data_IF_609684567823
#
_entry.id   IF_609684567823
#
_cell.length_a   1.000
_cell.length_b   1.000
_cell.length_c   1.000
_cell.angle_alpha   90.00
_cell.angle_beta   90.00
_cell.angle_gamma   90.00
#
_symmetry.space_group_name_H-M   'P 1'
#
loop_
_entity.id
_entity.type
_entity.pdbx_description
1 polymer ?
#
# COMPACT_ATOMS: atom_id res chain seq x y z
N UNK A 1 -10.16 1.78 -30.28
CA UNK A 1 -10.66 2.11 -28.89
C UNK A 1 -11.69 1.51 -28.25
N UNK A 2 -11.56 0.24 -27.83
CA UNK A 2 -12.04 -1.04 -27.44
C UNK A 2 -12.68 0.18 -25.32
N UNK A 3 -14.03 0.87 -25.60
CA UNK A 3 -14.32 0.88 -24.38
C UNK A 3 -15.03 -0.37 -23.95
N UNK A 4 -14.55 -1.22 -23.17
CA UNK A 4 -15.31 -2.56 -22.47
C UNK A 4 -15.95 -1.79 -21.74
N UNK A 5 -17.43 -1.85 -22.05
CA UNK A 5 -18.27 -1.43 -21.35
C UNK A 5 -18.95 -2.85 -19.99
N UNK A 6 -17.65 -2.52 -19.06
CA UNK A 6 -17.80 -3.65 -17.90
C UNK A 6 -19.08 -3.26 -16.93
N UNK A 7 -20.16 -3.71 -17.03
CA UNK A 7 -21.60 -3.93 -16.38
C UNK A 7 -20.87 -4.13 -15.15
N UNK A 8 -20.80 -2.72 -13.92
CA UNK A 8 -20.95 -2.88 -12.72
C UNK A 8 -21.89 -4.46 -12.45
N UNK A 9 -21.33 -4.86 -11.38
CA UNK A 9 -22.60 -6.00 -10.36
C UNK A 9 -22.63 -5.38 -9.68
N UNK A 10 -24.36 -5.47 -9.28
CA UNK A 10 -25.48 -5.04 -8.46
C UNK A 10 -24.87 -5.18 -7.05
N UNK A 11 -23.70 -4.93 -6.83
CA UNK A 11 -21.96 -5.67 -6.10
C UNK A 11 -22.36 -4.67 -4.68
N UNK A 12 -21.77 -5.89 -3.91
CA UNK A 12 -21.36 -5.00 -2.88
C UNK A 12 -19.87 -4.66 -2.51
N UNK A 13 -19.14 -3.85 -1.85
CA UNK A 13 -18.11 -3.44 -1.79
C UNK A 13 -17.73 -4.48 -1.04
N UNK A 14 -16.58 -5.36 -1.56
CA UNK A 14 -15.73 -6.89 -1.08
C UNK A 14 -14.90 -5.90 0.31
N UNK A 15 -14.54 -5.02 0.54
CA UNK A 15 -14.03 -4.01 2.23
C UNK A 15 -15.01 -3.95 3.20
N UNK A 16 -16.05 -2.99 2.56
CA UNK A 16 -17.08 -2.93 3.46
C UNK A 16 -18.02 -3.41 3.89
N UNK A 17 -18.88 -3.94 2.70
CA UNK A 17 -20.23 -4.54 2.97
C UNK A 17 -21.56 -3.61 2.02
N UNK A 18 -20.70 -2.09 1.65
CA UNK A 18 -21.50 -1.43 0.74
C UNK A 18 -22.15 -1.35 -0.06
N UNK A 19 -23.34 -1.66 -0.20
CA UNK A 19 -24.47 -1.86 -1.21
C UNK A 19 -25.15 -0.56 -2.35
N UNK A 20 -25.16 -0.41 -3.18
CA UNK A 20 -25.90 0.95 -3.85
C UNK A 20 -25.18 2.23 -4.54
N UNK A 21 -24.18 1.65 -4.34
CA UNK A 21 -22.82 2.79 -4.86
C UNK A 21 -22.06 2.41 -5.74
N UNK A 22 -21.37 3.05 -6.05
CA UNK A 22 -20.85 2.70 -7.55
C UNK A 22 -19.02 2.14 -6.94
N UNK A 23 -18.97 0.93 -7.81
CA UNK A 23 -17.98 0.22 -7.28
C UNK A 23 -16.83 0.20 -8.22
N UNK A 24 -15.42 0.32 -7.82
CA UNK A 24 -14.25 0.17 -8.78
C UNK A 24 -13.26 -0.89 -8.85
N UNK A 25 -13.10 -1.27 -9.77
CA UNK A 25 -12.18 -2.38 -9.87
C UNK A 25 -10.54 -2.31 -9.52
N UNK A 26 -10.44 -2.65 -8.87
CA UNK A 26 -8.91 -2.68 -8.06
C UNK A 26 -7.57 -2.69 -9.05
N UNK A 27 -6.96 -2.04 -10.13
CA UNK A 27 -6.16 -2.93 -11.02
C UNK A 27 -4.69 -2.83 -10.35
N UNK A 28 -4.07 -3.91 -10.64
CA UNK A 28 -2.77 -4.42 -9.82
C UNK A 28 -2.01 -4.06 -11.10
N UNK A 29 -1.72 -2.43 -10.85
CA UNK A 29 -0.72 -1.90 -11.92
C UNK A 29 0.89 -1.93 -11.40
N UNK A 30 1.14 -0.90 -11.31
CA UNK A 30 2.54 -1.32 -10.33
C UNK A 30 2.47 -1.29 -8.92
N UNK A 31 3.78 -1.24 -8.00
CA UNK A 31 3.99 -0.98 -6.86
C UNK A 31 4.43 0.17 -6.38
N UNK A 32 4.55 0.72 -5.36
CA UNK A 32 5.29 1.66 -4.65
C UNK A 32 6.73 2.41 -6.12
N UNK A 33 7.96 1.33 -5.81
CA UNK A 33 8.47 1.42 -6.86
C UNK A 33 8.74 1.34 -7.92
N UNK A 34 7.65 0.98 -8.91
CA UNK A 34 7.41 1.30 -10.23
C UNK A 34 7.58 -0.88 -10.64
N UNK A 35 7.77 -1.53 -10.20
CA UNK A 35 7.64 -3.03 -10.45
C UNK A 35 6.46 -3.21 -10.94
N UNK A 36 6.02 -4.19 -12.12
CA UNK A 36 4.77 -4.41 -12.10
C UNK A 36 4.52 -5.82 -11.26
N UNK A 37 3.77 -5.90 -10.57
CA UNK A 37 2.94 -6.76 -9.47
C UNK A 37 3.19 -7.96 -10.64
N UNK A 38 4.04 -8.55 -10.09
CA UNK A 38 4.49 -10.28 -11.22
C UNK A 38 3.42 -11.12 -10.18
N UNK A 39 2.81 -10.87 -9.22
CA UNK A 39 1.82 -11.76 -8.71
C UNK A 39 0.57 -12.59 -9.16
N UNK A 40 0.18 -12.01 -10.37
CA UNK A 40 -0.91 -12.07 -10.71
C UNK A 40 -0.88 -12.43 -12.52
N UNK A 41 -0.20 -13.58 -13.13
CA UNK A 41 -0.53 -13.24 -14.93
C UNK A 41 -2.60 -12.95 -14.77
N UNK A 42 -2.60 -12.54 -16.24
CA UNK A 42 -4.31 -11.79 -16.19
C UNK A 42 -5.06 -13.12 -16.20
N UNK A 43 -4.54 -14.36 -16.54
CA UNK A 43 -5.37 -15.48 -15.86
C UNK A 43 -5.22 -16.07 -14.36
N UNK A 44 -4.68 -15.35 -13.94
CA UNK A 44 -4.48 -15.22 -12.47
C UNK A 44 -5.84 -14.61 -11.35
N UNK A 45 -6.01 -13.51 -11.94
CA UNK A 45 -7.32 -12.76 -11.60
C UNK A 45 -8.57 -13.53 -11.90
N UNK A 46 -8.88 -14.52 -11.40
CA UNK A 46 -10.17 -15.23 -11.49
C UNK A 46 -11.08 -14.74 -10.94
N UNK A 47 -11.42 -13.97 -9.81
CA UNK A 47 -11.79 -13.05 -8.76
C UNK A 47 -11.74 -11.10 -8.71
N UNK A 48 -12.05 -10.91 -9.75
CA UNK A 48 -11.68 -9.69 -9.89
C UNK A 48 -12.24 -9.14 -8.57
N UNK A 49 -11.90 -7.93 -7.46
CA UNK A 49 -12.64 -7.92 -6.21
C UNK A 49 -12.92 -6.33 -6.32
N UNK A 50 -13.54 -5.79 -6.12
CA UNK A 50 -14.59 -4.29 -6.52
C UNK A 50 -14.55 -3.62 -5.03
N UNK A 51 -14.31 -2.11 -5.03
CA UNK A 51 -14.66 -1.33 -3.85
C UNK A 51 -15.33 0.09 -4.02
N UNK A 52 -15.88 0.82 -2.99
CA UNK A 52 -16.51 2.07 -2.95
C UNK A 52 -15.12 2.75 -3.19
N UNK A 53 -15.26 4.36 -3.40
CA UNK A 53 -14.10 5.00 -3.49
C UNK A 53 -13.39 4.96 -2.20
N UNK A 54 -13.76 4.74 -0.86
CA UNK A 54 -13.32 5.05 -0.11
C UNK A 54 -12.26 4.23 0.34
N UNK A 55 -12.81 2.37 0.57
CA UNK A 55 -12.12 1.29 0.13
C UNK A 55 -10.81 1.03 -0.54
N UNK A 56 -11.47 1.78 -2.11
CA UNK A 56 -10.64 1.85 -2.95
C UNK A 56 -9.60 2.85 -2.76
N UNK A 57 -9.41 4.01 -2.28
CA UNK A 57 -8.18 4.53 -1.53
C UNK A 57 -7.43 3.82 -0.71
N UNK A 58 -8.21 3.28 0.54
CA UNK A 58 -7.92 3.01 1.66
C UNK A 58 -6.80 1.37 1.37
N UNK A 59 -7.26 0.96 0.34
CA UNK A 59 -6.87 -0.45 -0.24
C UNK A 59 -5.12 0.05 -1.19
N UNK A 60 -5.21 1.28 -1.72
CA UNK A 60 -4.18 1.59 -2.37
C UNK A 60 -3.00 1.92 -1.50
N UNK A 61 -3.46 3.10 -0.03
CA UNK A 61 -2.12 3.05 0.96
C UNK A 61 -1.75 1.91 1.51
N UNK A 62 -2.98 0.52 1.50
CA UNK A 62 -2.23 -0.69 2.24
C UNK A 62 -1.41 -0.96 0.97
N UNK A 63 -1.49 -0.94 -0.09
CA UNK A 63 -0.47 -1.51 -0.90
C UNK A 63 1.27 -0.50 -0.63
N UNK A 64 0.78 0.73 -0.34
CA UNK A 64 1.90 1.21 -1.02
C UNK A 64 2.80 0.92 0.79
N UNK A 65 2.10 0.99 1.94
CA UNK A 65 2.93 0.74 3.17
C UNK A 65 3.05 -0.61 3.04
N UNK A 66 2.69 -1.87 2.59
CA UNK A 66 3.11 -3.16 2.38
C UNK A 66 4.55 -3.67 1.75
N UNK A 67 4.23 -2.52 0.55
CA UNK A 67 5.44 -2.92 -0.14
C UNK A 67 6.83 -2.11 0.51
N UNK A 68 6.62 -0.90 0.69
CA UNK A 68 7.56 -0.17 1.79
C UNK A 68 8.30 -0.76 2.89
N UNK A 69 7.30 -1.35 3.67
CA UNK A 69 7.48 -2.32 5.07
C UNK A 69 8.10 -3.48 4.32
N UNK A 70 8.13 -3.78 3.34
CA UNK A 70 8.68 -5.23 2.75
C UNK A 70 10.21 -4.89 2.40
N UNK A 71 10.40 -3.53 1.45
CA UNK A 71 11.60 -3.44 1.25
C UNK A 71 12.15 -3.00 2.53
N UNK A 72 12.00 -2.01 3.68
CA UNK A 72 11.97 -1.56 4.96
C UNK A 72 13.20 -2.82 5.56
N UNK A 73 12.22 -4.04 5.93
CA UNK A 73 12.39 -5.03 6.22
C UNK A 73 13.70 -5.66 5.96
N UNK A 74 13.59 -6.15 4.18
CA UNK A 74 14.81 -6.32 3.18
C UNK A 74 15.99 -5.52 3.57
N UNK A 75 15.79 -4.50 3.86
CA UNK A 75 17.17 -3.45 4.14
C UNK A 75 17.60 -3.34 5.62
N UNK A 76 16.54 -3.86 6.26
CA UNK A 76 17.30 -3.99 8.14
C UNK A 76 17.89 -5.25 7.91
N UNK A 77 17.08 -6.27 7.34
CA UNK A 77 18.15 -7.73 7.01
C UNK A 77 19.61 -7.60 6.29
N UNK A 78 20.09 -6.62 6.28
CA UNK A 78 20.97 -6.60 4.99
C UNK A 78 21.11 -6.93 3.35
N UNK A 79 19.93 -6.77 3.14
CA UNK A 79 19.90 -7.45 1.85
C UNK A 79 19.50 -6.33 0.74
N UNK A 80 19.62 -6.77 -0.54
CA UNK A 80 19.50 -5.44 -1.55
C UNK A 80 18.31 -5.21 -1.77
N UNK A 81 17.78 -3.96 -1.34
CA UNK A 81 16.26 -3.49 -0.91
C UNK A 81 16.67 -2.15 -1.83
N UNK A 82 14.99 -2.67 -2.29
CA UNK A 82 15.03 -0.51 -3.57
C UNK A 82 15.12 0.55 -2.57
N UNK A 83 14.81 0.72 -1.42
CA UNK A 83 14.61 1.58 -0.82
C UNK A 83 16.60 2.21 0.02
N UNK A 84 16.94 1.17 -0.81
CA UNK A 84 18.99 1.53 -0.22
C UNK A 84 19.36 2.28 -1.71
N UNK A 85 18.40 2.67 -2.36
CA UNK A 85 18.81 3.14 -4.06
C UNK A 85 18.49 4.68 -3.83
N UNK A 86 19.19 5.82 -4.86
CA UNK A 86 18.81 7.17 -4.96
C UNK A 86 17.74 7.77 -3.36
N UNK A 87 16.76 8.13 -3.86
CA UNK A 87 15.73 9.32 -2.65
C UNK A 87 14.52 8.13 -2.44
N UNK A 88 14.83 7.13 -2.54
CA UNK A 88 13.62 6.30 -2.00
C UNK A 88 13.58 6.39 -0.83
N UNK A 89 14.19 5.60 -0.28
CA UNK A 89 13.67 6.20 1.24
C UNK A 89 13.09 7.65 1.87
N UNK A 90 13.74 8.59 1.32
CA UNK A 90 13.18 9.37 1.48
C UNK A 90 11.58 9.65 1.13
N UNK A 91 11.24 9.14 -0.13
CA UNK A 91 10.08 9.13 -0.93
C UNK A 91 9.23 7.97 -0.37
N UNK A 92 10.11 7.20 0.41
CA UNK A 92 9.05 6.35 1.32
C UNK A 92 8.84 6.74 2.79
N UNK A 93 9.55 7.83 2.98
CA UNK A 93 9.35 8.59 4.25
C UNK A 93 8.08 9.56 4.00
N UNK A 94 8.27 10.21 3.18
CA UNK A 94 7.00 11.59 2.54
C UNK A 94 5.96 10.52 2.68
N UNK A 95 5.52 9.34 2.21
CA UNK A 95 4.82 8.50 1.81
C UNK A 95 4.01 8.36 2.75
N UNK A 96 4.40 7.55 3.72
CA UNK A 96 3.99 7.15 5.10
C UNK A 96 3.40 8.29 5.87
N UNK A 97 3.86 9.20 5.93
CA UNK A 97 3.40 10.28 6.56
C UNK A 97 2.24 11.17 5.53
N UNK A 98 2.15 10.81 4.44
CA UNK A 98 0.95 11.28 3.87
C UNK A 98 -0.27 10.09 4.48
N UNK A 99 0.22 9.38 3.97
CA UNK A 99 -0.62 7.67 4.40
C UNK A 99 -1.30 8.17 6.05
N UNK A 100 -0.44 8.79 6.90
CA UNK A 100 -0.96 8.43 8.27
C UNK A 100 -1.61 9.96 8.23
N UNK A 101 -1.60 10.74 7.73
CA UNK A 101 -2.11 12.28 7.27
C UNK A 101 -3.57 11.96 6.76
N UNK A 102 -3.43 10.93 5.73
CA UNK A 102 -5.06 10.44 5.29
C UNK A 102 -5.97 9.66 6.61
N UNK A 103 -5.28 8.77 6.81
CA UNK A 103 -6.09 7.84 8.09
C UNK A 103 -6.68 8.34 9.20
N UNK A 104 -5.58 9.75 9.70
CA UNK A 104 -6.41 10.36 10.91
C UNK A 104 -7.55 11.71 10.28
N UNK A 105 -7.77 11.65 9.48
CA UNK A 105 -8.81 12.59 8.49
C UNK A 105 -9.83 11.98 7.54
N UNK A 106 -9.69 10.54 8.36
CA UNK A 106 -10.56 9.20 8.00
C UNK A 106 -11.56 9.19 9.50
N UNK A 107 -13.10 9.82 9.29
CA UNK A 107 -13.80 9.30 10.47
C UNK A 107 -14.29 7.56 10.80
N UNK A 108 -14.29 7.44 9.57
CA UNK A 108 -14.44 5.74 9.49
C UNK A 108 -12.71 5.01 9.78
N UNK A 109 -12.93 4.61 10.33
CA UNK A 109 -11.45 3.73 10.43
C UNK A 109 -11.08 2.36 9.87
N UNK A 110 -10.09 2.31 8.78
CA UNK A 110 -9.80 1.98 7.83
C UNK A 110 -9.59 0.11 8.15
N UNK A 111 -10.72 -0.43 7.62
CA UNK A 111 -10.61 -2.14 7.85
C UNK A 111 -9.03 -2.75 7.29
N UNK A 112 -8.55 -2.05 6.52
CA UNK A 112 -7.72 -2.23 5.40
C UNK A 112 -6.08 -2.04 6.15
N UNK A 113 -6.24 -0.99 7.35
CA UNK A 113 -4.63 -0.21 7.13
C UNK A 113 -4.77 0.64 8.69
N UNK A 114 -4.06 0.12 9.85
CA UNK A 114 -3.98 0.47 11.16
C UNK A 114 -3.02 2.02 11.53
N UNK A 115 -3.46 2.66 11.68
CA UNK A 115 -2.59 3.97 11.67
C UNK A 115 -1.36 3.86 12.66
N UNK A 116 -1.83 3.15 14.17
CA UNK A 116 -0.25 2.80 14.89
C UNK A 116 0.49 1.99 14.11
N UNK A 117 -0.25 1.09 13.33
CA UNK A 117 1.00 0.73 12.07
C UNK A 117 1.99 0.95 11.64
N UNK A 118 1.36 1.99 10.51
CA UNK A 118 1.92 3.05 10.02
C UNK A 118 3.09 4.06 11.04
N UNK A 119 2.13 4.28 11.92
CA UNK A 119 3.38 5.23 12.57
C UNK A 119 4.22 4.45 13.16
N UNK A 120 4.50 3.08 13.85
CA UNK A 120 5.18 2.52 14.09
C UNK A 120 6.60 1.96 13.08
N UNK A 121 5.77 1.97 11.95
CA UNK A 121 7.21 2.10 10.91
C UNK A 121 7.87 3.25 10.55
N UNK A 122 7.01 5.07 10.43
CA UNK A 122 7.45 5.54 10.30
C UNK A 122 8.42 5.88 11.31
N UNK A 123 8.42 5.61 12.68
CA UNK A 123 8.97 5.71 13.86
C UNK A 123 10.29 4.78 13.94
N UNK A 124 10.47 3.83 13.26
CA UNK A 124 11.46 2.53 12.61
C UNK A 124 12.45 3.12 11.70
N UNK A 125 11.68 4.04 10.41
CA UNK A 125 12.83 4.25 9.18
C UNK A 125 13.50 5.78 10.17
N UNK A 126 13.05 6.51 10.94
CA UNK A 126 13.86 7.48 11.46
C UNK A 126 14.58 7.30 12.53
N UNK A 127 14.48 6.26 13.26
CA UNK A 127 15.61 5.12 14.27
C UNK A 127 16.70 5.46 13.46
N UNK A 128 17.89 6.41 14.40
CA UNK A 128 19.69 5.98 13.35
C UNK A 128 20.00 5.02 13.34
N UNK A 129 20.37 4.16 12.41
CA UNK A 129 20.44 2.73 12.32
C UNK A 129 21.58 3.01 13.35
N UNK A 130 21.69 1.79 14.62
CA UNK A 130 21.88 2.20 15.74
C UNK A 130 23.80 1.81 15.21
N UNK A 131 24.88 3.23 15.96
CA UNK A 131 26.61 2.54 15.64
C UNK A 131 27.10 1.43 15.93
N UNK A 132 27.40 0.60 15.16
CA UNK A 132 28.24 -0.22 15.73
C UNK A 132 29.41 -0.36 16.71
N UNK A 133 29.02 -0.40 17.88
CA UNK A 133 30.12 -0.12 19.08
C UNK A 133 31.04 -1.34 18.56
N UNK A 134 32.39 -0.64 18.30
CA UNK A 134 33.60 -1.30 18.01
C UNK A 134 34.08 -1.58 19.96
N UNK A 135 34.50 -2.17 20.30
CA UNK A 135 35.11 -2.88 21.26
C UNK A 135 36.58 -3.10 21.16
N UNK A 136 37.00 -1.84 22.06
CA UNK A 136 38.22 -1.81 22.08
C UNK A 136 39.31 -2.47 23.12
#
# INVERSE_FOLDING_TARGET
>A
MQHENTTVPAGQCDACGAQGMPLMKLSLGKDFFGRDYDRLSPSADRSPKWYCEDCSLHKNLQRDYRDIKAEFETLTAGDSSELAHGDRLQRAHVRLSEIAAILEGHKAESRLLDLADVQALLRRMHAPAGSPSIPG
#
